data_IF_115183749009
#
_entry.id   IF_115183749009
#
_cell.length_a   1.000
_cell.length_b   1.000
_cell.length_c   1.000
_cell.angle_alpha   90.00
_cell.angle_beta   90.00
_cell.angle_gamma   90.00
#
_symmetry.space_group_name_H-M   'P 1'
#
loop_
_entity.id
_entity.type
_entity.pdbx_description
1 polymer ?
#
# COMPACT_ATOMS: atom_id res chain seq x y z
N UNK A 1 2.14 -1.51 16.09
CA UNK A 1 1.20 -1.55 15.34
C UNK A 1 1.50 -2.07 13.92
N UNK A 2 1.32 -2.62 12.49
CA UNK A 2 1.11 -3.43 11.71
C UNK A 2 0.92 -2.83 10.51
N UNK A 3 1.86 -1.87 9.88
CA UNK A 3 1.25 -1.18 8.45
C UNK A 3 1.96 -1.94 7.05
N UNK A 4 0.86 -2.74 6.25
CA UNK A 4 0.96 -2.97 5.31
C UNK A 4 0.80 -2.24 4.08
N UNK A 5 2.25 -1.89 3.55
CA UNK A 5 2.35 -1.27 1.68
C UNK A 5 1.74 -2.48 0.83
N UNK A 6 1.17 -2.07 0.15
CA UNK A 6 1.05 -2.97 -1.12
C UNK A 6 1.15 -2.11 -2.34
N UNK A 7 1.82 -2.70 -3.45
CA UNK A 7 2.23 -2.42 -4.56
C UNK A 7 2.03 -3.52 -5.62
N UNK A 8 2.07 -3.07 -6.99
CA UNK A 8 2.36 -4.16 -8.22
C UNK A 8 3.17 -3.28 -9.28
N UNK A 9 3.20 -3.53 -10.31
CA UNK A 9 3.43 -2.75 -11.45
C UNK A 9 5.22 -2.63 -11.36
N UNK A 10 6.03 -2.93 -10.90
CA UNK A 10 7.33 -2.51 -10.27
C UNK A 10 7.52 -1.81 -9.47
N UNK A 11 6.44 -1.92 -8.12
CA UNK A 11 6.82 -1.12 -6.67
C UNK A 11 7.16 -0.11 -6.58
N UNK A 12 6.89 0.97 -7.52
CA UNK A 12 7.23 1.95 -7.09
C UNK A 12 7.02 3.27 -6.14
N UNK A 13 5.61 3.30 -6.50
CA UNK A 13 4.71 3.96 -5.49
C UNK A 13 4.79 3.94 -3.87
N UNK A 14 4.84 2.10 -3.88
CA UNK A 14 5.06 0.95 -2.30
C UNK A 14 6.95 1.66 -2.01
N UNK A 15 7.55 1.68 -2.64
CA UNK A 15 8.97 1.59 -2.68
C UNK A 15 9.21 3.45 -1.66
N UNK A 16 8.72 4.24 -2.28
CA UNK A 16 8.42 5.88 -2.10
C UNK A 16 7.76 5.79 -0.87
N UNK A 17 6.45 5.16 -0.49
CA UNK A 17 5.61 5.24 0.22
C UNK A 17 6.69 4.57 1.23
N UNK A 18 7.18 3.50 1.33
CA UNK A 18 7.87 2.62 2.81
C UNK A 18 9.13 3.87 3.00
N UNK A 19 10.29 4.43 2.46
CA UNK A 19 11.08 5.28 2.30
C UNK A 19 10.31 6.48 3.04
N UNK A 20 9.29 6.93 2.63
CA UNK A 20 8.78 8.79 3.70
C UNK A 20 8.78 7.73 5.01
N UNK A 21 7.69 6.73 5.25
CA UNK A 21 7.13 6.14 6.51
C UNK A 21 8.47 6.04 7.15
N UNK A 22 9.69 5.71 6.78
CA UNK A 22 11.05 5.55 7.31
C UNK A 22 11.71 6.90 7.90
N UNK A 23 11.35 8.16 6.98
CA UNK A 23 12.16 9.29 7.30
C UNK A 23 11.28 9.88 8.27
N UNK A 24 9.95 9.53 8.14
CA UNK A 24 8.75 10.64 9.09
C UNK A 24 8.03 10.37 10.29
N UNK A 25 8.68 8.55 10.99
CA UNK A 25 7.72 8.23 12.03
C UNK A 25 8.75 7.84 12.66
N UNK A 26 9.52 8.00 13.51
CA UNK A 26 10.11 7.35 14.96
C UNK A 26 9.79 5.93 15.78
N UNK A 27 8.63 5.98 16.09
CA UNK A 27 7.95 4.77 16.48
C UNK A 27 8.26 3.47 16.10
N UNK A 28 8.52 2.65 16.90
CA UNK A 28 8.47 1.38 16.39
C UNK A 28 7.03 0.45 15.90
N UNK A 29 6.99 0.49 14.39
CA UNK A 29 5.87 0.04 13.94
C UNK A 29 6.65 -0.80 13.09
N UNK A 30 5.99 -2.56 12.56
CA UNK A 30 6.18 -2.59 11.60
C UNK A 30 5.55 -2.50 9.96
N UNK A 31 6.64 -2.43 9.00
CA UNK A 31 5.92 -2.30 7.69
C UNK A 31 6.16 -3.76 6.79
N UNK A 32 5.23 -4.04 6.55
CA UNK A 32 5.27 -5.18 5.54
C UNK A 32 4.68 -4.54 4.25
N UNK A 33 5.76 -5.86 3.74
CA UNK A 33 6.01 -4.92 1.78
C UNK A 33 5.53 -6.33 1.14
N UNK A 34 3.92 -6.14 0.47
CA UNK A 34 3.28 -6.74 0.41
C UNK A 34 3.20 -7.04 -1.44
N UNK A 35 3.70 -7.02 -2.33
CA UNK A 35 4.12 -7.34 -3.65
C UNK A 35 3.05 -7.92 -4.76
N UNK A 36 1.95 -7.53 -5.07
CA UNK A 36 1.67 -8.73 -6.28
C UNK A 36 2.50 -9.34 -7.16
N UNK A 37 3.61 -9.12 -7.19
CA UNK A 37 4.82 -9.62 -7.92
C UNK A 37 6.05 -9.51 -7.02
N UNK A 38 6.88 -10.22 -7.42
CA UNK A 38 8.51 -10.46 -6.74
C UNK A 38 9.07 -9.06 -6.72
N UNK A 39 9.19 -8.38 -7.95
CA UNK A 39 10.19 -7.20 -8.46
C UNK A 39 9.64 -5.82 -7.49
N UNK A 40 8.01 -6.25 -7.85
CA UNK A 40 7.90 -4.97 -6.69
C UNK A 40 7.67 -5.10 -4.79
N UNK A 41 7.66 -6.20 -4.55
CA UNK A 41 8.23 -6.66 -2.84
C UNK A 41 10.00 -6.42 -3.14
N UNK A 42 10.28 -6.83 -3.99
CA UNK A 42 11.91 -6.54 -3.99
C UNK A 42 12.34 -4.99 -3.75
N UNK A 43 12.24 -4.02 -4.35
CA UNK A 43 11.91 -2.59 -4.65
C UNK A 43 11.53 -2.29 -2.52
N UNK A 44 10.26 -2.72 -2.73
CA UNK A 44 9.58 -2.14 -1.45
C UNK A 44 10.46 -2.38 -0.47
N UNK A 45 11.24 -3.81 0.00
CA UNK A 45 11.57 -4.44 0.91
C UNK A 45 13.45 -3.30 0.55
N UNK A 46 13.70 -3.19 -0.24
CA UNK A 46 14.91 -2.12 -0.56
C UNK A 46 14.50 -0.62 -0.18
N UNK A 47 13.44 -0.78 0.18
CA UNK A 47 13.45 0.99 0.62
C UNK A 47 13.12 0.97 2.08
N UNK A 48 13.71 -0.40 2.80
CA UNK A 48 13.74 -0.50 4.37
C UNK A 48 12.24 -1.08 5.32
N UNK A 49 11.30 -1.78 4.61
CA UNK A 49 10.29 -3.24 4.67
C UNK A 49 11.23 -4.05 6.01
N UNK A 50 10.25 -3.88 6.93
CA UNK A 50 11.04 -4.78 8.02
C UNK A 50 10.74 -6.53 7.12
N UNK A 51 9.67 -7.13 6.72
CA UNK A 51 9.26 -8.08 6.02
C UNK A 51 9.05 -7.81 4.57
N UNK A 52 8.87 -8.84 3.93
CA UNK A 52 7.89 -8.72 2.20
C UNK A 52 7.58 -10.41 2.02
N UNK A 53 6.49 -10.07 0.97
CA UNK A 53 6.25 -11.56 0.47
C UNK A 53 5.17 -11.14 -0.72
N UNK A 54 4.95 -12.25 -1.07
CA UNK A 54 4.34 -12.06 -2.96
C UNK A 54 2.96 -12.81 -3.39
N UNK A 55 2.28 -12.25 -3.98
CA UNK A 55 1.43 -12.94 -4.54
C UNK A 55 -0.12 -13.53 -3.36
N UNK A 56 -0.80 -14.00 -4.00
CA UNK A 56 -2.27 -13.85 -3.81
C UNK A 56 -2.62 -14.32 -2.58
N UNK A 57 -2.13 -15.40 -2.00
CA UNK A 57 -2.26 -15.99 -0.33
C UNK A 57 -1.62 -14.73 0.33
N UNK A 58 -0.26 -14.44 0.23
CA UNK A 58 0.48 -13.66 1.35
C UNK A 58 -0.26 -12.15 1.20
N UNK A 59 -0.95 -11.93 0.76
CA UNK A 59 -1.75 -10.23 0.36
C UNK A 59 -3.17 -11.00 1.40
N UNK A 60 -3.76 -11.97 0.99
CA UNK A 60 -5.16 -12.63 1.62
C UNK A 60 -4.77 -12.27 2.90
N UNK A 61 -3.73 -13.27 3.44
CA UNK A 61 -3.22 -13.41 4.93
C UNK A 61 -2.57 -12.55 5.79
N UNK A 62 -1.68 -11.86 5.03
CA UNK A 62 -1.31 -10.21 5.55
C UNK A 62 -2.64 -8.81 5.76
N UNK A 63 -3.30 -9.15 4.74
CA UNK A 63 -4.73 -7.89 5.66
C UNK A 63 -5.27 -8.09 6.46
N UNK A 64 -5.29 -10.03 7.12
CA UNK A 64 -6.30 -10.10 8.22
C UNK A 64 -5.16 -9.46 9.09
N UNK A 65 -4.07 -9.37 9.37
CA UNK A 65 -2.95 -9.13 9.96
C UNK A 65 -2.71 -7.50 10.20
N UNK A 66 -2.96 -7.02 9.06
CA UNK A 66 -2.62 -5.59 8.92
C UNK A 66 -3.22 -4.57 9.70
N UNK A 67 -3.09 -3.49 10.32
CA UNK A 67 -3.58 -2.20 11.06
C UNK A 67 -3.95 -1.06 9.82
N UNK A 68 -3.24 -0.87 9.04
CA UNK A 68 -3.20 0.26 7.93
C UNK A 68 -2.80 -0.76 7.18
N UNK A 69 -3.30 -0.28 6.22
CA UNK A 69 -2.56 -0.94 4.55
C UNK A 69 -3.41 0.51 3.48
N UNK A 70 -1.47 0.55 3.08
CA UNK A 70 -1.38 1.66 2.21
C UNK A 70 -0.89 1.59 0.67
N UNK A 71 -1.42 1.78 -0.76
CA UNK A 71 -0.69 1.68 -1.48
C UNK A 71 -1.33 2.03 -2.10
N UNK A 72 -1.21 2.10 -3.73
CA UNK A 72 -2.17 2.84 -5.33
C UNK A 72 -3.57 2.24 -4.76
N UNK A 73 -4.41 3.72 -5.60
CA UNK A 73 -5.51 2.74 -5.43
C UNK A 73 -6.15 1.77 -6.08
N UNK A 74 -4.97 1.08 -7.41
CA UNK A 74 -5.63 -0.01 -8.15
C UNK A 74 -5.31 -1.28 -6.66
N UNK A 75 -4.81 -1.39 -5.90
CA UNK A 75 -4.63 -2.57 -5.27
C UNK A 75 -6.15 -3.33 -4.62
N UNK A 76 -7.11 -1.88 -4.69
CA UNK A 76 -8.44 -2.52 -3.97
C UNK A 76 -9.44 -2.93 -4.99
N UNK A 77 -8.88 -3.20 -6.85
CA UNK A 77 -9.50 -2.95 -7.83
C UNK A 77 -9.13 -4.84 -8.47
N UNK A 78 -10.27 -5.42 -8.37
CA UNK A 78 -9.66 -6.85 -9.04
C UNK A 78 -9.62 -6.61 -10.71
N UNK A 79 -8.45 -7.58 -10.95
CA UNK A 79 -8.43 -7.47 -12.39
C UNK A 79 -7.06 -6.08 -12.59
N UNK A 80 -6.95 -5.34 -12.01
CA UNK A 80 -6.33 -4.21 -12.40
C UNK A 80 -4.44 -4.48 -12.51
N UNK A 81 -3.97 -3.99 -12.59
CA UNK A 81 -2.39 -3.80 -12.89
C UNK A 81 -2.07 -4.75 -13.87
N UNK A 82 -2.33 -5.01 -15.16
CA UNK A 82 -2.78 -5.95 -16.11
C UNK A 82 -3.28 -7.03 -14.95
N UNK A 83 -4.05 -7.48 -14.05
CA UNK A 83 -4.12 -8.86 -13.69
C UNK A 83 -3.35 -9.30 -12.68
N UNK A 84 -2.35 -8.29 -12.11
CA UNK A 84 -1.58 -8.57 -11.49
C UNK A 84 -2.39 -8.98 -9.27
N UNK A 85 -3.42 -7.84 -9.68
CA UNK A 85 -4.27 -8.07 -8.81
C UNK A 85 -5.19 -8.91 -8.79
N UNK A 86 -5.82 -9.80 -8.30
CA UNK A 86 -6.63 -10.70 -8.26
C UNK A 86 -8.15 -10.28 -7.65
N UNK A 87 -9.08 -10.93 -8.10
CA UNK A 87 -10.33 -10.66 -7.16
C UNK A 87 -10.08 -11.37 -5.67
N UNK A 88 -9.66 -12.64 -4.78
CA UNK A 88 -9.43 -13.06 -3.66
C UNK A 88 -8.67 -11.81 -2.85
N UNK A 89 -7.62 -11.34 -4.02
CA UNK A 89 -6.26 -10.16 -3.28
C UNK A 89 -7.10 -8.64 -2.72
N UNK A 90 -8.07 -8.28 -3.84
CA UNK A 90 -8.96 -7.16 -3.84
C UNK A 90 -9.89 -7.09 -2.90
N UNK A 91 -10.78 -8.26 -2.47
CA UNK A 91 -11.65 -8.33 -1.53
C UNK A 91 -10.69 -8.88 -0.22
N UNK A 92 -10.16 -9.01 0.01
CA UNK A 92 -9.21 -8.96 1.27
C UNK A 92 -9.12 -7.75 1.75
N UNK A 93 -8.28 -7.17 0.89
CA UNK A 93 -7.78 -5.80 0.74
C UNK A 93 -8.98 -5.03 1.29
N UNK A 94 -10.00 -4.97 0.92
CA UNK A 94 -10.83 -4.13 0.73
C UNK A 94 -12.12 -4.04 2.10
N UNK A 95 -12.20 -5.29 2.39
CA UNK A 95 -13.17 -6.14 3.30
C UNK A 95 -12.63 -6.60 4.97
N UNK A 96 -10.72 -6.14 4.50
CA UNK A 96 -10.56 -6.23 6.04
C UNK A 96 -11.00 -5.19 7.62
N UNK A 97 -10.46 -5.34 8.42
CA UNK A 97 -11.19 -4.45 9.14
C UNK A 97 -9.66 -3.18 9.32
N UNK A 98 -8.52 -3.66 8.75
CA UNK A 98 -7.65 -2.19 8.07
C UNK A 98 -8.14 -1.08 7.94
N UNK A 99 -7.41 0.02 8.65
CA UNK A 99 -7.71 1.23 7.34
C UNK A 99 -6.82 1.39 6.34
N UNK A 100 -7.76 1.60 5.51
CA UNK A 100 -7.34 1.87 3.76
C UNK A 100 -6.39 3.62 4.07
N UNK A 101 -5.33 3.65 3.07
CA UNK A 101 -5.37 5.06 2.81
C UNK A 101 -4.38 4.55 0.95
N UNK A 102 -5.40 5.47 0.58
CA UNK A 102 -5.02 4.99 -1.29
C UNK A 102 -4.62 5.90 -2.12
N UNK A 103 -3.23 5.83 -2.52
CA UNK A 103 -2.87 7.17 -3.31
C UNK A 103 -3.68 7.00 -4.41
N UNK A 104 -4.28 8.00 -5.29
CA UNK A 104 -5.72 8.15 -5.91
C UNK A 104 -4.50 8.22 -7.52
N UNK A 105 -3.48 7.19 -7.49
CA UNK A 105 -3.33 7.36 -9.01
C UNK A 105 -3.30 5.98 -9.26
N UNK A 106 -3.75 5.58 -10.52
CA UNK A 106 -4.25 4.33 -10.87
C UNK A 106 -4.10 4.65 -12.80
N UNK A 107 -3.37 3.38 -13.39
CA UNK A 107 -3.58 3.62 -14.62
C UNK A 107 -4.66 2.49 -15.30
N UNK A 108 -5.72 2.56 -14.48
CA UNK A 108 -6.94 1.35 -14.87
C UNK A 108 -8.22 2.68 -15.44
N UNK A 109 -8.75 2.31 -15.85
CA UNK A 109 -10.29 2.94 -16.66
C UNK A 109 -11.17 3.73 -15.18
N UNK A 110 -10.28 4.17 -14.81
CA UNK A 110 -11.28 4.93 -13.34
C UNK A 110 -10.72 6.19 -13.59
N UNK A 111 -11.82 7.04 -13.12
CA UNK A 111 -12.08 8.79 -12.85
C UNK A 111 -12.61 8.73 -11.66
N UNK A 112 -11.74 9.43 -10.62
CA UNK A 112 -12.25 10.19 -9.12
C UNK A 112 -12.48 11.49 -9.44
N UNK A 113 -14.10 11.19 -9.28
CA UNK A 113 -14.94 12.67 -9.45
C UNK A 113 -14.11 13.29 -8.38
N UNK A 114 -14.07 14.49 -8.48
CA UNK A 114 -13.11 15.88 -7.72
C UNK A 114 -11.89 15.59 -6.94
N UNK A 115 -11.15 14.53 -7.43
CA UNK A 115 -10.05 14.48 -7.69
C UNK A 115 -9.16 15.70 -8.47
N UNK A 116 -8.13 16.50 -8.19
CA UNK A 116 -8.06 17.60 -9.35
C UNK A 116 -5.99 17.17 -9.72
N UNK A 117 -5.76 15.91 -8.76
CA UNK A 117 -4.37 15.63 -9.15
C UNK A 117 -3.66 16.46 -8.58
N UNK A 118 -2.17 15.56 -7.58
CA UNK A 118 -1.06 16.71 -7.14
C UNK A 118 -0.03 15.20 -7.48
N UNK A 119 1.25 15.58 -7.36
CA UNK A 119 2.85 15.52 -7.58
C UNK A 119 2.47 14.19 -6.40
N UNK A 120 3.22 12.92 -6.97
CA UNK A 120 3.26 11.91 -6.40
C UNK A 120 4.00 12.12 -5.33
N UNK A 121 5.10 12.62 -4.58
CA UNK A 121 5.22 12.97 -3.58
C UNK A 121 4.50 13.69 -2.59
N UNK A 122 3.30 14.84 -3.15
CA UNK A 122 2.67 15.23 -2.39
C UNK A 122 1.82 14.56 -1.48
N UNK A 123 1.35 13.14 -2.79
CA UNK A 123 -0.08 12.45 -2.34
C UNK A 123 0.64 11.22 -1.12
N UNK A 124 2.10 11.16 -1.32
CA UNK A 124 2.69 10.27 -0.20
C UNK A 124 3.13 10.87 0.97
N UNK A 125 2.93 12.35 0.78
CA UNK A 125 3.35 13.04 2.31
C UNK A 125 1.57 13.09 3.06
N UNK A 126 0.86 13.40 2.28
CA UNK A 126 -0.46 12.85 2.61
C UNK A 126 -1.02 11.90 3.29
N UNK A 127 -0.48 10.93 2.54
CA UNK A 127 -0.95 9.43 3.45
C UNK A 127 -0.03 9.26 4.37
N UNK A 128 1.54 9.26 4.27
CA UNK A 128 2.29 8.98 5.52
C UNK A 128 1.72 9.96 6.90
N UNK A 129 1.20 11.35 6.92
CA UNK A 129 0.63 12.24 7.86
C UNK A 129 -0.69 11.70 8.31
N UNK A 130 -1.44 10.76 7.25
CA UNK A 130 -2.63 9.86 7.65
C UNK A 130 -2.36 8.83 8.61
N UNK A 131 -1.06 8.48 8.20
CA UNK A 131 -0.75 7.05 8.93
C UNK A 131 -0.15 7.23 10.03
N UNK A 132 0.43 8.99 10.48
CA UNK A 132 1.18 9.36 12.01
C UNK A 132 -0.19 9.60 12.70
N UNK A 133 -1.45 10.30 12.20
CA UNK A 133 -2.49 10.38 12.74
C UNK A 133 -2.97 9.29 13.62
N UNK A 134 -2.64 8.57 12.76
CA UNK A 134 -3.64 6.97 13.26
C UNK A 134 -2.89 6.37 14.36
N UNK A 135 -1.56 6.53 14.54
CA UNK A 135 -0.21 6.13 15.28
C UNK A 135 -0.45 6.47 16.32
N UNK A 136 -0.74 7.68 16.51
CA UNK A 136 -0.87 9.02 17.73
C UNK A 136 -1.96 8.77 18.59
N UNK A 137 -3.51 8.68 17.26
CA UNK A 137 -4.27 8.29 18.36
C UNK A 137 -4.90 7.09 19.24
N UNK A 138 -3.90 6.19 19.14
CA UNK A 138 -3.93 4.91 19.94
C UNK A 138 -2.74 5.09 21.03
#
# INVERSE_FOLDING_TARGET
>A
MVVMVMDGQGGGIGAVIIKSLREQLTRDYEILALGTNSSATARMMKAGANRGATGENAIVRASLCANIIVGPLAIIMPNSMMGEVTTPMAEAVSSCEARKILIPLSQEKVTLAGFTGEPLPHLVNHAVQRVKELINDV
#
